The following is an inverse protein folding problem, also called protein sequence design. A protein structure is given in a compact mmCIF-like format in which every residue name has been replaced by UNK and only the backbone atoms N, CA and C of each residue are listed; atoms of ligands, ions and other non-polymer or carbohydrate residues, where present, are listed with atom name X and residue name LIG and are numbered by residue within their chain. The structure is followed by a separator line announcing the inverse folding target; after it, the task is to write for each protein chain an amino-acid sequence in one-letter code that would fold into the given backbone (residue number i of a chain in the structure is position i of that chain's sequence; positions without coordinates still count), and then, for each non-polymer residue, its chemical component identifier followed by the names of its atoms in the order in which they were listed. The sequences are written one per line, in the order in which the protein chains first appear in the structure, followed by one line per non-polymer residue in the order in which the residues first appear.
data_IF_286245470988
#
_entry.id   IF_286245470988
#
_cell.length_a   1.000
_cell.length_b   1.000
_cell.length_c   1.000
_cell.angle_alpha   90.00
_cell.angle_beta   90.00
_cell.angle_gamma   90.00
#
_symmetry.space_group_name_H-M   'P 1'
#
loop_
_entity.id
_entity.type
_entity.pdbx_description
1 polymer ?
#
# COMPACT_ATOMS: atom_id res chain seq x y z
N UNK A 1 -4.34 -44.74 -31.36
CA UNK A 1 -4.42 -43.31 -32.16
C UNK A 1 -4.87 -42.22 -31.16
N UNK A 2 -6.39 -42.29 -31.30
CA UNK A 2 -7.45 -41.93 -30.49
C UNK A 2 -6.91 -41.15 -28.80
N UNK A 3 -6.15 -42.28 -28.23
CA UNK A 3 -5.89 -41.78 -26.62
C UNK A 3 -4.92 -41.06 -26.58
N UNK A 4 -3.81 -40.86 -27.84
CA UNK A 4 -2.86 -40.04 -27.66
C UNK A 4 -3.45 -38.40 -27.87
N UNK A 5 -4.50 -38.26 -29.24
CA UNK A 5 -4.70 -37.39 -29.43
C UNK A 5 -5.81 -36.33 -28.58
N UNK A 6 -6.51 -37.33 -27.64
CA UNK A 6 -7.49 -37.24 -26.69
C UNK A 6 -6.29 -36.46 -25.12
N UNK A 7 -5.29 -37.06 -25.42
CA UNK A 7 -4.52 -36.60 -24.44
C UNK A 7 -3.65 -34.86 -24.53
N UNK A 8 -3.21 -35.18 -25.85
CA UNK A 8 -2.72 -33.85 -26.59
C UNK A 8 -3.65 -32.52 -26.36
N UNK A 9 -4.71 -32.74 -26.73
CA UNK A 9 -5.72 -31.91 -26.77
C UNK A 9 -5.99 -31.45 -24.67
N UNK A 10 -5.77 -32.28 -24.22
CA UNK A 10 -6.33 -32.11 -23.12
C UNK A 10 -4.66 -31.22 -22.22
N UNK A 11 -3.80 -31.49 -22.50
CA UNK A 11 -2.75 -30.37 -22.10
C UNK A 11 -2.48 -29.32 -23.04
N UNK A 12 -2.77 -29.08 -24.44
CA UNK A 12 -3.23 -28.17 -24.86
C UNK A 12 -4.50 -27.21 -24.06
N UNK A 13 -4.98 -27.71 -23.47
CA UNK A 13 -6.39 -27.04 -23.25
C UNK A 13 -5.82 -26.26 -21.73
N UNK A 14 -5.22 -27.00 -20.98
CA UNK A 14 -4.43 -27.04 -19.56
C UNK A 14 -3.25 -25.71 -20.03
N UNK A 15 -2.64 -25.78 -21.06
CA UNK A 15 -1.28 -24.80 -21.28
C UNK A 15 -2.44 -23.63 -21.62
N UNK A 16 -3.26 -23.86 -22.14
CA UNK A 16 -4.43 -22.30 -22.69
C UNK A 16 -4.92 -21.52 -21.57
N UNK A 17 -5.87 -22.51 -20.73
CA UNK A 17 -5.98 -22.06 -19.29
C UNK A 17 -4.99 -21.26 -18.75
N UNK A 18 -4.01 -22.15 -18.54
CA UNK A 18 -3.17 -21.39 -17.77
C UNK A 18 -2.35 -19.84 -18.59
N UNK A 19 -2.42 -19.92 -19.79
CA UNK A 19 -2.27 -18.58 -20.42
C UNK A 19 -3.17 -17.53 -20.23
N UNK A 20 -4.49 -17.84 -20.37
CA UNK A 20 -5.27 -16.79 -19.87
C UNK A 20 -5.22 -16.48 -18.49
N UNK A 21 -4.79 -17.10 -17.47
CA UNK A 21 -4.35 -16.76 -16.19
C UNK A 21 -3.56 -15.19 -16.29
N UNK A 22 -2.81 -15.02 -17.02
CA UNK A 22 -1.69 -14.04 -17.05
C UNK A 22 -1.97 -13.04 -17.94
N UNK A 23 -3.41 -13.03 -18.76
CA UNK A 23 -3.79 -11.74 -19.53
C UNK A 23 -3.79 -10.90 -18.92
N UNK A 24 -3.15 -9.81 -19.07
CA UNK A 24 -3.31 -8.71 -18.39
C UNK A 24 -4.62 -8.15 -18.28
N UNK A 25 -5.37 -7.89 -16.91
CA UNK A 25 -7.01 -7.46 -17.22
C UNK A 25 -7.14 -6.00 -17.28
N UNK A 26 -8.38 -5.31 -18.11
CA UNK A 26 -8.82 -4.47 -18.74
C UNK A 26 -8.89 -3.56 -17.50
N UNK A 27 -8.55 -2.10 -17.49
CA UNK A 27 -8.65 -1.12 -16.34
C UNK A 27 -10.68 -1.08 -15.78
N UNK A 28 -11.05 -1.65 -16.32
CA UNK A 28 -12.58 -1.44 -16.17
C UNK A 28 -12.92 -2.89 -15.39
N UNK A 29 -12.63 -4.11 -15.55
CA UNK A 29 -12.24 -4.80 -13.99
C UNK A 29 -11.91 -4.65 -12.78
N UNK A 30 -12.95 -4.27 -12.29
CA UNK A 30 -12.54 -3.68 -10.18
C UNK A 30 -12.13 -4.99 -9.56
N UNK A 31 -10.91 -5.25 -9.74
CA UNK A 31 -10.09 -6.49 -9.10
C UNK A 31 -9.32 -5.73 -8.20
N UNK A 32 -10.04 -4.68 -7.19
CA UNK A 32 -9.48 -3.60 -6.43
C UNK A 32 -9.69 -4.64 -5.03
N UNK A 33 -7.86 -4.18 -4.01
CA UNK A 33 -7.71 -4.51 -3.24
C UNK A 33 -7.86 -3.47 -2.03
N UNK A 34 -8.58 -3.28 -0.91
CA UNK A 34 -8.67 -2.68 -0.05
C UNK A 34 -8.33 -3.24 1.38
N UNK A 35 -7.16 -2.35 1.99
CA UNK A 35 -6.45 -2.55 2.76
C UNK A 35 -6.46 -1.37 4.24
N UNK A 36 -7.63 -1.74 5.35
CA UNK A 36 -7.53 -0.75 5.90
C UNK A 36 -7.24 -1.01 7.54
N UNK A 37 -6.45 0.05 8.11
CA UNK A 37 -5.96 -0.16 9.28
C UNK A 37 -6.54 0.85 10.41
N UNK A 38 -7.13 1.15 11.63
CA UNK A 38 -7.15 2.32 12.49
C UNK A 38 -6.24 2.48 13.70
N UNK A 39 -6.06 3.23 14.43
CA UNK A 39 -5.67 3.46 15.52
C UNK A 39 -6.19 4.53 16.45
N UNK A 40 -6.36 4.20 17.28
CA UNK A 40 -6.60 5.98 18.45
C UNK A 40 -5.39 6.30 18.60
N UNK A 41 -4.81 7.43 18.58
CA UNK A 41 -3.20 7.71 18.92
C UNK A 41 -3.58 9.00 20.19
N UNK A 42 -2.44 9.01 21.05
CA UNK A 42 -2.87 10.04 22.33
C UNK A 42 -1.79 11.31 21.86
N UNK A 43 -2.46 11.82 20.50
CA UNK A 43 -1.63 13.05 20.05
C UNK A 43 -2.51 14.20 19.45
N UNK A 44 -2.25 14.93 19.48
CA UNK A 44 -3.15 16.22 17.86
C UNK A 44 -2.92 15.77 16.84
N UNK A 45 -4.30 16.25 15.69
CA UNK A 45 -4.40 15.59 14.70
C UNK A 45 -3.39 16.18 13.74
N UNK A 46 -2.55 17.35 14.11
CA UNK A 46 -1.70 18.32 13.50
C UNK A 46 -0.78 17.38 13.37
N UNK A 47 -0.05 17.17 14.55
CA UNK A 47 1.25 16.31 15.03
C UNK A 47 1.25 14.86 14.23
N UNK A 48 0.32 13.89 14.46
CA UNK A 48 -0.28 12.99 13.56
C UNK A 48 0.18 13.16 12.03
N UNK A 49 -0.39 13.99 11.63
CA UNK A 49 -0.58 14.41 10.26
C UNK A 49 0.80 15.01 10.03
N UNK A 50 1.84 15.23 10.25
CA UNK A 50 2.74 16.24 10.00
C UNK A 50 4.20 14.88 9.67
N UNK A 51 3.89 13.97 11.30
CA UNK A 51 4.81 12.95 11.43
C UNK A 51 4.43 12.02 9.89
N UNK A 52 3.13 11.65 9.89
CA UNK A 52 3.25 10.75 8.82
C UNK A 52 2.93 11.20 7.20
N UNK A 53 3.01 12.85 7.10
CA UNK A 53 3.48 13.24 5.63
C UNK A 53 4.88 13.15 5.82
N UNK A 54 5.44 13.35 6.47
CA UNK A 54 7.00 13.91 6.58
C UNK A 54 7.84 12.32 6.10
N UNK A 55 8.65 11.65 4.89
CA UNK A 55 8.86 11.02 4.25
C UNK A 55 10.10 10.23 5.31
N UNK A 56 10.83 11.04 5.79
CA UNK A 56 12.39 10.66 6.36
C UNK A 56 11.54 9.96 8.21
N UNK A 57 10.53 9.70 8.03
CA UNK A 57 10.01 9.16 9.41
C UNK A 57 9.52 8.03 8.81
N UNK A 58 8.87 7.37 7.67
CA UNK A 58 8.82 5.97 7.69
C UNK A 58 9.35 5.28 7.91
N UNK A 59 10.67 5.10 7.17
CA UNK A 59 10.82 3.52 7.84
C UNK A 59 11.30 3.31 9.70
N UNK A 60 10.79 4.73 10.11
CA UNK A 60 11.03 3.86 11.53
C UNK A 60 9.71 3.55 11.79
N UNK A 61 8.57 3.50 11.30
CA UNK A 61 7.36 2.98 11.67
C UNK A 61 6.58 2.26 10.51
N UNK A 62 7.08 2.18 9.24
CA UNK A 62 6.19 1.32 8.04
C UNK A 62 7.39 0.26 8.42
N UNK A 63 7.44 -0.85 8.85
CA UNK A 63 8.37 -2.24 8.65
C UNK A 63 9.00 -2.42 7.01
N UNK A 64 8.02 -1.97 5.88
CA UNK A 64 8.00 -2.66 4.83
C UNK A 64 8.74 -0.87 4.19
N UNK A 65 9.12 -0.27 4.55
CA UNK A 65 9.67 1.09 3.76
C UNK A 65 11.04 1.28 4.48
N UNK A 66 12.07 0.67 3.40
CA UNK A 66 13.71 1.00 3.89
C UNK A 66 14.17 1.73 3.63
N UNK A 67 13.87 2.53 2.67
CA UNK A 67 14.30 4.09 2.49
C UNK A 67 13.92 4.98 1.43
N UNK A 68 13.81 6.22 1.74
CA UNK A 68 13.48 7.21 0.76
C UNK A 68 14.36 8.20 0.77
N UNK A 69 14.40 8.77 -0.38
CA UNK A 69 15.05 9.67 -1.45
C UNK A 69 13.85 11.11 -1.74
N UNK A 70 14.52 11.83 -2.41
CA UNK A 70 13.72 13.24 -2.82
C UNK A 70 13.05 14.26 -1.71
N UNK A 71 12.11 14.80 -2.01
CA UNK A 71 11.76 15.67 -0.70
C UNK A 71 11.23 14.95 0.38
N UNK A 72 12.25 15.17 1.25
CA UNK A 72 11.89 13.81 3.05
C UNK A 72 11.79 14.57 4.15
N UNK A 73 12.25 15.30 3.94
CA UNK A 73 12.64 16.51 5.63
C UNK A 73 11.82 16.90 5.98
N UNK A 74 10.16 17.41 4.85
CA UNK A 74 9.26 18.14 5.58
C UNK A 74 7.70 17.58 5.28
N UNK A 75 6.58 17.91 5.62
CA UNK A 75 5.49 17.35 5.43
C UNK A 75 4.98 17.57 3.59
N UNK A 76 4.76 16.59 3.02
CA UNK A 76 4.80 16.75 1.46
C UNK A 76 3.53 17.51 1.05
N UNK A 77 4.26 18.32 0.32
CA UNK A 77 2.46 19.62 -0.46
C UNK A 77 2.33 18.56 -1.81
N UNK A 78 1.06 19.21 -2.25
CA UNK A 78 0.22 18.16 -3.45
C UNK A 78 1.34 18.52 -4.97
N UNK A 79 1.38 17.62 -5.40
CA UNK A 79 2.44 17.18 -6.45
C UNK A 79 3.60 16.46 -6.18
N UNK A 80 3.82 16.89 -5.09
CA UNK A 80 4.91 16.58 -4.37
C UNK A 80 5.79 15.46 -4.85
N UNK A 81 6.93 14.81 -4.96
CA UNK A 81 7.48 13.35 -5.13
C UNK A 81 8.21 13.12 -4.40
N UNK A 82 8.28 11.52 -4.05
CA UNK A 82 9.21 10.89 -3.46
C UNK A 82 9.41 9.60 -3.60
N UNK A 83 10.59 9.18 -3.78
CA UNK A 83 11.01 7.53 -4.13
C UNK A 83 11.44 7.17 -2.71
N UNK A 84 10.28 5.33 -2.89
CA UNK A 84 10.66 5.03 -1.58
C UNK A 84 11.42 3.43 -1.93
N UNK A 85 12.20 3.43 -1.40
CA UNK A 85 12.56 1.81 -1.51
C UNK A 85 11.60 0.99 -0.56
N UNK A 86 11.29 0.09 -0.81
CA UNK A 86 10.20 -0.81 -0.17
C UNK A 86 10.48 -2.56 0.10
N UNK A 87 9.87 -3.46 0.94
CA UNK A 87 10.34 -4.63 0.99
C UNK A 87 8.83 -5.57 1.28
N UNK A 88 7.97 -5.73 0.22
CA UNK A 88 6.96 -6.54 1.04
C UNK A 88 6.70 -7.69 0.36
N UNK A 89 6.35 -8.69 1.33
CA UNK A 89 5.85 -10.44 1.27
C UNK A 89 7.47 -10.61 0.28
N UNK A 90 8.54 -10.36 1.03
CA UNK A 90 10.28 -10.83 1.12
C UNK A 90 10.24 -10.06 -0.48
N UNK A 91 9.91 -9.49 -0.91
CA UNK A 91 10.38 -8.71 -2.17
C UNK A 91 10.75 -7.56 -2.12
N UNK A 92 12.02 -7.16 -3.00
CA UNK A 92 12.40 -5.41 -2.71
C UNK A 92 11.69 -4.92 -3.86
N UNK A 93 11.53 -3.60 -3.83
CA UNK A 93 11.24 -2.96 -5.10
C UNK A 93 11.08 -1.27 -4.87
N UNK A 94 11.46 -0.66 -6.24
CA UNK A 94 10.94 1.01 -5.56
C UNK A 94 9.99 1.33 -6.39
N UNK A 95 9.19 2.75 -5.58
CA UNK A 95 7.82 3.20 -5.38
C UNK A 95 7.85 4.34 -5.88
N UNK A 96 7.65 5.54 -6.79
CA UNK A 96 7.54 7.05 -7.07
C UNK A 96 6.07 7.04 -6.13
N UNK A 97 6.23 8.10 -5.52
CA UNK A 97 5.08 8.51 -4.61
C UNK A 97 4.87 10.11 -5.15
N UNK A 98 3.11 10.38 -5.49
CA UNK A 98 3.07 11.30 -5.78
C UNK A 98 1.77 11.83 -4.80
N UNK A 99 2.01 12.79 -4.59
CA UNK A 99 0.58 13.28 -3.55
C UNK A 99 -0.38 13.76 -4.16
N UNK A 100 -1.52 13.36 -4.03
CA UNK A 100 -2.42 13.46 -5.04
C UNK A 100 -3.62 13.93 -4.23
N UNK A 101 -3.81 14.13 -2.84
CA UNK A 101 -4.51 14.76 -1.90
C UNK A 101 -4.03 15.39 -0.47
N UNK A 102 -4.32 16.98 0.11
CA UNK A 102 -3.15 17.45 1.03
C UNK A 102 -4.34 18.66 1.55
N UNK A 103 -5.52 17.76 2.52
CA UNK A 103 -5.83 18.68 3.63
C UNK A 103 -5.83 18.56 4.97
N UNK A 104 -4.63 19.39 5.74
CA UNK A 104 -4.28 19.14 6.93
C UNK A 104 -5.37 19.99 7.76
N UNK A 105 -5.53 19.34 9.01
CA UNK A 105 -4.47 17.80 9.66
C UNK A 105 -5.47 16.57 9.38
N UNK A 106 -6.53 16.88 8.10
CA UNK A 106 -7.71 15.86 8.21
C UNK A 106 -7.37 14.39 7.42
N UNK A 107 -7.07 14.89 5.83
CA UNK A 107 -6.78 14.13 4.79
C UNK A 107 -5.78 14.13 4.23
N UNK A 108 -4.82 13.00 3.87
CA UNK A 108 -3.48 12.92 2.81
C UNK A 108 -3.75 11.43 2.54
N UNK A 109 -3.67 11.75 0.68
CA UNK A 109 -3.23 10.75 -0.29
C UNK A 109 -2.15 10.96 -1.38
N UNK A 110 -1.53 9.51 -1.46
CA UNK A 110 -0.43 9.48 -2.34
C UNK A 110 -0.48 8.21 -3.62
N UNK A 111 -0.37 8.80 -4.66
CA UNK A 111 -0.38 7.98 -5.90
C UNK A 111 1.25 7.09 -6.01
N UNK A 112 1.23 6.26 -6.11
CA UNK A 112 2.11 4.62 -6.39
C UNK A 112 2.33 5.20 -7.91
N UNK A 113 3.62 4.87 -7.89
CA UNK A 113 4.23 4.04 -9.48
C UNK A 113 4.94 3.44 -9.28
N UNK A 114 5.39 1.93 -10.22
CA UNK A 114 6.41 1.34 -10.14
C UNK A 114 6.52 1.34 -11.77
N UNK A 115 7.73 1.00 -12.63
CA UNK A 115 7.92 1.42 -13.67
C UNK A 115 7.00 1.86 -14.51
N UNK A 116 6.45 3.07 -14.56
CA UNK A 116 5.36 3.96 -14.86
C UNK A 116 4.23 3.12 -15.05
N UNK A 117 3.52 2.08 -14.01
CA UNK A 117 2.55 1.33 -14.14
C UNK A 117 1.66 2.18 -12.75
N UNK A 118 0.64 2.19 -12.52
CA UNK A 118 -0.16 2.21 -11.38
C UNK A 118 0.40 1.34 -9.97
N UNK A 119 0.53 1.69 -8.88
CA UNK A 119 1.12 0.99 -8.42
C UNK A 119 0.26 0.60 -6.66
N UNK A 120 -1.08 1.50 -6.76
CA UNK A 120 -1.56 2.03 -5.73
C UNK A 120 -1.70 3.36 -5.47
N UNK A 121 -2.75 3.65 -4.10
CA UNK A 121 -2.88 5.04 -3.58
C UNK A 121 -2.94 4.49 -1.66
N UNK A 122 -2.59 5.20 -1.30
CA UNK A 122 -2.24 5.42 0.28
C UNK A 122 -3.09 6.54 0.29
N UNK A 123 -4.14 6.35 1.46
CA UNK A 123 -5.18 7.42 1.81
C UNK A 123 -4.62 7.09 3.84
N UNK A 124 -4.43 8.53 4.15
CA UNK A 124 -4.46 8.73 5.79
C UNK A 124 -5.96 10.12 5.88
N UNK A 125 -6.54 9.26 6.75
CA UNK A 125 -7.67 10.12 7.46
C UNK A 125 -7.36 10.29 8.90
N UNK A 126 -7.55 11.15 9.34
CA UNK A 126 -7.71 11.94 10.40
C UNK A 126 -8.57 12.47 10.96
N UNK A 127 -9.08 12.15 12.44
CA UNK A 127 -10.10 12.59 12.91
C UNK A 127 -10.26 12.95 14.55
N UNK A 128 -10.24 14.30 14.80
CA UNK A 128 -10.21 14.55 16.44
C UNK A 128 -10.82 13.79 16.63
N UNK A 129 -10.10 13.29 18.40
CA UNK A 129 -11.34 12.91 19.49
C UNK A 129 -11.00 13.36 20.65
N UNK A 130 -11.59 13.11 21.77
CA UNK A 130 -11.60 13.63 23.10
C UNK A 130 -10.42 13.04 24.08
N UNK A 131 -9.35 11.88 23.04
CA UNK A 131 -8.19 11.48 23.64
C UNK A 131 -7.28 11.69 22.43
N UNK A 132 -7.47 12.34 21.77
CA UNK A 132 -6.14 12.71 20.55
C UNK A 132 -6.77 12.34 19.57
N UNK A 133 -6.40 11.61 18.44
CA UNK A 133 -6.55 11.24 17.32
C UNK A 133 -7.27 10.18 16.57
N UNK A 134 -7.86 9.74 15.96
CA UNK A 134 -8.49 8.25 15.15
C UNK A 134 -7.57 8.48 14.04
N UNK A 135 -6.72 7.68 13.91
CA UNK A 135 -6.07 7.78 12.48
C UNK A 135 -6.38 6.09 11.56
N UNK A 136 -6.83 6.76 10.65
CA UNK A 136 -6.96 5.72 9.41
C UNK A 136 -5.74 5.54 8.52
N UNK A 137 -5.80 4.44 8.16
CA UNK A 137 -4.71 4.21 7.09
C UNK A 137 -5.27 3.17 6.20
N UNK A 138 -5.59 3.91 5.10
CA UNK A 138 -6.20 2.96 3.69
C UNK A 138 -5.21 2.69 2.43
N UNK A 139 -4.72 1.83 2.28
CA UNK A 139 -4.06 1.30 1.07
C UNK A 139 -4.68 0.54 -0.06
N UNK A 140 -5.49 0.71 -1.39
CA UNK A 140 -5.64 0.40 -2.17
C UNK A 140 -4.62 0.23 -3.58
N UNK A 141 -4.74 -1.09 -3.87
CA UNK A 141 -4.54 -1.34 -5.15
C UNK A 141 -5.03 -2.40 -5.99
N UNK A 142 -4.71 -2.37 -7.62
CA UNK A 142 -5.62 -3.54 -8.00
C UNK A 142 -4.50 -4.47 -8.48
N UNK A 143 -5.34 -5.73 -8.86
CA UNK A 143 -4.50 -7.02 -9.51
C UNK A 143 -4.60 -6.77 -11.14
N UNK A 144 -3.61 -6.75 -11.64
CA UNK A 144 -3.22 -6.59 -12.90
C UNK A 144 -3.70 -7.69 -14.10
N UNK A 145 -3.82 -8.81 -12.97
CA UNK A 145 -3.74 -10.49 -13.92
C UNK A 145 -4.51 -11.26 -12.82
N UNK A 146 -5.78 -12.53 -13.77
CA UNK A 146 -6.43 -13.29 -12.59
C UNK A 146 -5.55 -13.75 -12.17
N UNK A 147 -4.26 -14.17 -11.79
CA UNK A 147 -3.32 -14.97 -11.47
C UNK A 147 -3.02 -14.39 -10.46
N UNK A 148 -2.63 -12.74 -10.40
CA UNK A 148 -2.16 -12.33 -9.12
C UNK A 148 -3.60 -11.65 -8.35
N UNK A 149 -4.71 -11.42 -8.76
CA UNK A 149 -5.63 -11.67 -7.91
C UNK A 149 -6.35 -13.08 -7.14
N UNK A 150 -5.86 -14.18 -7.62
CA UNK A 150 -5.48 -15.86 -7.12
C UNK A 150 -4.60 -15.56 -5.80
N UNK A 151 -3.57 -15.12 -6.11
CA UNK A 151 -2.10 -14.98 -5.64
C UNK A 151 -2.45 -13.83 -4.15
N UNK A 152 -3.28 -12.94 -4.83
CA UNK A 152 -3.71 -12.15 -3.66
C UNK A 152 -4.63 -12.59 -2.83
N UNK A 153 -5.67 -13.22 -3.63
CA UNK A 153 -6.90 -13.50 -2.22
C UNK A 153 -6.31 -14.85 -1.31
N UNK A 154 -5.18 -15.48 -1.90
CA UNK A 154 -4.56 -16.52 -0.42
C UNK A 154 -3.47 -16.08 -0.11
N UNK A 155 -2.68 -15.40 0.03
CA UNK A 155 -1.11 -14.73 0.50
C UNK A 155 -1.13 -13.56 0.58
N UNK A 156 -1.24 -12.45 -0.74
CA UNK A 156 -0.82 -11.10 -0.65
C UNK A 156 -1.66 -10.17 0.38
N UNK A 157 -2.64 -10.08 0.29
CA UNK A 157 -3.36 -9.47 1.13
C UNK A 157 -3.50 -9.60 2.40
N UNK A 158 -3.49 -10.56 3.28
CA UNK A 158 -3.46 -11.49 4.99
C UNK A 158 -1.80 -10.20 4.62
N UNK A 159 -0.89 -10.53 4.13
CA UNK A 159 0.58 -10.33 4.30
C UNK A 159 0.51 -8.28 4.16
N UNK A 160 -0.05 -8.03 3.77
CA UNK A 160 -0.55 -6.59 3.18
C UNK A 160 -0.71 -6.02 4.50
N UNK A 161 -2.29 -6.66 4.72
CA UNK A 161 -3.09 -6.14 6.04
C UNK A 161 -1.86 -6.63 7.19
N UNK A 162 -1.22 -7.36 7.26
CA UNK A 162 -0.56 -7.74 8.77
C UNK A 162 0.72 -7.01 9.03
N UNK A 163 1.09 -6.38 7.60
CA UNK A 163 2.27 -5.26 7.57
C UNK A 163 1.55 -3.83 8.12
N UNK A 164 0.93 -3.87 7.77
CA UNK A 164 -0.23 -2.22 7.60
C UNK A 164 -0.56 -2.52 9.39
N UNK A 165 -1.26 -3.05 9.72
CA UNK A 165 -1.54 -3.92 11.46
C UNK A 165 0.11 -2.76 12.15
N UNK A 166 1.05 -3.70 11.91
CA UNK A 166 2.44 -3.35 12.61
C UNK A 166 2.78 -2.50 12.59
N UNK A 167 2.77 -1.82 10.87
CA UNK A 167 3.07 0.03 10.67
C UNK A 167 2.18 0.86 11.60
N UNK A 168 0.72 0.68 11.87
CA UNK A 168 0.25 1.71 12.29
C UNK A 168 0.43 1.40 13.83
N UNK A 169 0.45 -0.11 14.73
CA UNK A 169 0.79 -0.23 16.12
C UNK A 169 2.43 0.82 16.04
N UNK A 170 3.21 0.29 15.64
CA UNK A 170 4.53 0.77 15.74
C UNK A 170 4.13 2.61 15.79
N UNK A 171 3.89 3.43 14.32
CA UNK A 171 3.31 4.63 14.69
C UNK A 171 3.13 5.18 16.00
N UNK A 172 1.80 4.50 16.56
CA UNK A 172 1.14 4.54 17.82
C UNK A 172 2.45 4.72 18.87
N UNK A 173 2.80 3.41 19.14
CA UNK A 173 4.26 3.57 20.17
C UNK A 173 4.96 4.30 19.93
N UNK A 174 5.80 5.12 19.06
CA UNK A 174 6.06 5.55 18.29
C UNK A 174 5.87 7.44 18.74
N UNK A 175 4.90 7.67 18.74
CA UNK A 175 4.01 8.86 19.07
C UNK A 175 3.90 9.20 20.18
N UNK A 176 3.07 8.06 21.01
CA UNK A 176 3.05 8.03 22.54
C UNK A 176 4.21 8.13 23.56
N UNK A 177 5.42 7.48 22.66
CA UNK A 177 6.47 7.29 23.82
C UNK A 177 7.40 8.62 23.74
N UNK A 178 7.00 9.77 22.89
CA UNK A 178 7.66 10.97 22.62
C UNK A 178 7.00 12.05 23.62
N UNK A 179 8.18 12.49 24.45
CA UNK A 179 7.29 13.77 25.62
C UNK A 179 6.43 14.66 25.26
N UNK A 180 5.30 15.32 25.51
CA UNK A 180 4.43 16.18 24.97
C UNK A 180 5.39 17.42 25.37
N UNK A 181 5.55 18.26 24.03
CA UNK A 181 6.24 19.37 23.66
C UNK A 181 5.21 20.16 23.40
#
# INVERSE_FOLDING_TARGET
MKNRTRFLTAILAVLVFIALLFIPLPQRIGLDTRIVTVASIQRSPTVVFDYVTTPAHWPAWHPSSLAVSGAVDHPLDLGEQVTEEFRVAGRRGRVVWTVATREPPGKWSIEGTIDNRPAGTVTYSLTSTESGTRFEREFTYRSPSLWFAMFNWLVLRARIQSESDTAVSQLKGLLEASPQQ
#
